data_IF_842397423295
#
_entry.id   IF_842397423295
#
_cell.length_a   1.000
_cell.length_b   1.000
_cell.length_c   1.000
_cell.angle_alpha   90.00
_cell.angle_beta   90.00
_cell.angle_gamma   90.00
#
_symmetry.space_group_name_H-M   'P 1'
#
loop_
_entity.id
_entity.type
_entity.pdbx_description
1 polymer ?
#
# COMPACT_ATOMS: atom_id res chain seq x y z
N UNK A 1 6.03 2.17 13.37
CA UNK A 1 5.73 2.61 12.37
C UNK A 1 6.03 2.58 11.09
N UNK A 2 6.00 1.12 10.29
CA UNK A 2 6.46 0.49 8.99
C UNK A 2 5.80 1.01 7.60
N UNK A 3 6.80 0.88 6.93
CA UNK A 3 6.62 1.20 5.40
C UNK A 3 6.76 -0.08 4.76
N UNK A 4 6.31 -0.05 3.47
CA UNK A 4 5.99 -1.53 2.73
C UNK A 4 5.56 -1.18 1.40
N UNK A 5 7.02 -0.66 0.86
CA UNK A 5 6.62 -0.44 -0.99
C UNK A 5 6.72 -1.71 -1.56
N UNK A 6 5.89 -2.28 -2.51
CA UNK A 6 5.71 -3.41 -3.23
C UNK A 6 4.51 -2.77 -4.87
N UNK A 7 4.50 -3.57 -5.98
CA UNK A 7 4.24 -3.65 -7.28
C UNK A 7 2.98 -4.54 -6.76
N UNK A 8 1.50 -3.69 -6.48
CA UNK A 8 0.10 -4.55 -6.15
C UNK A 8 -0.35 -5.34 -7.51
N UNK A 9 0.31 -4.84 -8.63
CA UNK A 9 -0.01 -5.32 -9.92
C UNK A 9 -1.29 -4.56 -10.54
N UNK A 10 -2.08 -5.13 -11.57
CA UNK A 10 -2.90 -4.14 -11.54
C UNK A 10 -4.52 -4.71 -10.99
N UNK A 11 -5.04 -3.51 -10.47
CA UNK A 11 -6.67 -4.36 -9.50
C UNK A 11 -7.61 -2.88 -9.55
N UNK A 12 -8.89 -3.40 -9.88
CA UNK A 12 -9.56 -2.40 -9.71
C UNK A 12 -9.71 -1.68 -8.39
N UNK A 13 -10.61 -0.61 -8.24
CA UNK A 13 -10.74 -0.18 -6.97
C UNK A 13 -11.41 -0.46 -6.16
N UNK A 14 -11.41 -0.99 -4.88
CA UNK A 14 -11.58 -1.76 -3.71
C UNK A 14 -11.23 -3.70 -3.40
N UNK A 15 -10.58 -3.64 -4.44
CA UNK A 15 -10.12 -4.91 -4.61
C UNK A 15 -9.33 -5.07 -3.66
N UNK A 16 -9.41 -6.55 -2.90
CA UNK A 16 -8.15 -7.11 -2.15
C UNK A 16 -7.05 -6.85 -2.38
N UNK A 17 -5.83 -6.55 -1.94
CA UNK A 17 -4.47 -6.29 -1.98
C UNK A 17 -3.93 -7.10 -0.90
N UNK A 18 -3.41 -7.95 -1.39
CA UNK A 18 -2.19 -8.67 -0.52
C UNK A 18 -0.62 -8.11 -0.08
N UNK A 19 -0.46 -8.30 1.21
CA UNK A 19 1.23 -7.80 1.73
C UNK A 19 1.81 -8.71 0.80
N UNK A 20 2.93 -8.03 0.28
CA UNK A 20 4.09 -9.05 0.49
C UNK A 20 4.52 -9.81 1.46
N UNK A 21 4.64 -11.58 1.14
CA UNK A 21 4.99 -12.56 2.02
C UNK A 21 6.51 -11.93 2.67
N UNK A 22 6.17 -11.99 4.43
CA UNK A 22 7.16 -11.71 5.06
C UNK A 22 7.36 -10.42 5.49
N UNK A 23 5.94 -9.52 5.29
CA UNK A 23 5.26 -8.23 5.64
C UNK A 23 4.69 -8.07 7.29
N UNK A 24 4.79 -7.65 8.32
CA UNK A 24 4.26 -7.75 9.31
C UNK A 24 2.58 -7.66 9.61
N UNK A 25 2.09 -8.24 10.31
CA UNK A 25 0.98 -8.18 10.36
C UNK A 25 0.39 -6.49 10.27
N UNK A 26 -0.44 -6.18 10.05
CA UNK A 26 -1.41 -4.92 9.86
C UNK A 26 -2.62 -4.56 11.07
N UNK A 27 -2.31 -3.90 11.95
CA UNK A 27 -2.54 -3.44 13.15
C UNK A 27 -3.42 -2.03 12.61
N UNK A 28 -2.88 -1.72 12.59
CA UNK A 28 -3.76 0.15 11.87
C UNK A 28 -2.85 0.65 10.42
N UNK A 29 -3.68 1.00 9.38
CA UNK A 29 -3.22 1.43 7.89
C UNK A 29 -3.68 3.14 8.34
N UNK A 30 -2.05 3.71 8.31
CA UNK A 30 -2.22 5.16 8.16
C UNK A 30 -2.10 5.82 6.82
N UNK A 31 -1.94 5.41 5.85
CA UNK A 31 -1.93 6.13 4.34
C UNK A 31 -0.97 5.06 3.61
N UNK A 32 -1.35 5.25 2.45
CA UNK A 32 -1.60 4.73 1.29
C UNK A 32 -1.22 5.70 -0.26
N UNK A 33 -0.05 5.66 -0.85
CA UNK A 33 0.66 6.32 -1.78
C UNK A 33 0.71 5.03 -2.95
N UNK A 34 0.37 5.67 -4.21
CA UNK A 34 0.59 4.70 -5.37
C UNK A 34 1.67 6.10 -6.70
N UNK A 35 3.10 5.64 -6.95
CA UNK A 35 3.75 6.07 -7.82
C UNK A 35 3.21 5.40 -9.16
N UNK A 36 2.63 6.17 -9.92
CA UNK A 36 1.87 5.93 -11.73
C UNK A 36 3.07 5.89 -12.05
N UNK A 37 3.54 4.65 -12.82
CA UNK A 37 4.17 4.80 -14.12
C UNK A 37 5.72 5.18 -13.82
N UNK A 38 6.14 4.80 -12.69
CA UNK A 38 7.77 4.34 -12.69
C UNK A 38 8.27 3.59 -13.38
N UNK A 39 9.40 4.03 -14.25
CA UNK A 39 10.20 3.38 -14.87
C UNK A 39 10.79 3.70 -15.54
N UNK A 40 12.10 4.67 -14.92
CA UNK A 40 13.18 5.68 -14.85
C UNK A 40 13.20 6.21 -16.41
N UNK A 41 12.26 6.34 -16.79
CA UNK A 41 12.14 7.32 -18.23
C UNK A 41 11.46 8.45 -17.55
N UNK A 42 10.32 8.16 -16.95
CA UNK A 42 9.58 10.06 -16.77
C UNK A 42 9.05 9.62 -14.93
N UNK A 43 9.30 10.85 -14.69
CA UNK A 43 8.85 11.15 -13.07
C UNK A 43 7.68 10.56 -12.46
N UNK A 44 7.54 9.49 -11.34
CA UNK A 44 6.25 8.85 -11.40
C UNK A 44 5.19 10.04 -11.09
N UNK A 45 3.88 9.78 -11.25
CA UNK A 45 2.90 10.74 -11.27
C UNK A 45 2.63 10.05 -9.37
N UNK A 46 2.49 11.08 -8.44
CA UNK A 46 2.01 10.83 -7.31
C UNK A 46 0.82 10.73 -7.25
N UNK A 47 -0.41 9.65 -6.36
CA UNK A 47 -1.29 9.71 -6.09
C UNK A 47 -1.40 9.13 -4.98
N UNK A 48 -2.29 9.94 -4.24
CA UNK A 48 -3.04 9.74 -2.87
C UNK A 48 -4.46 8.79 -3.20
N UNK A 49 -4.19 7.60 -2.26
CA UNK A 49 -5.38 7.05 -2.33
C UNK A 49 -5.82 6.47 -0.32
N UNK A 50 -6.76 6.38 -0.64
CA UNK A 50 -7.44 5.89 0.87
C UNK A 50 -7.40 4.39 1.12
N UNK A 51 -6.44 3.84 2.05
CA UNK A 51 -6.16 2.59 2.32
C UNK A 51 -7.19 2.04 3.23
N UNK A 52 -8.10 1.09 2.92
CA UNK A 52 -9.18 0.56 4.29
C UNK A 52 -8.47 -1.13 4.37
N UNK A 53 -7.81 -0.91 6.25
CA UNK A 53 -7.47 -2.70 6.21
C UNK A 53 -8.67 -3.38 6.27
N UNK A 54 -8.61 -4.57 5.41
CA UNK A 54 -9.79 -5.79 5.63
C UNK A 54 -9.13 -7.17 6.45
N UNK A 55 -8.39 -7.42 6.80
CA UNK A 55 -7.43 -8.14 7.47
C UNK A 55 -5.96 -8.20 7.73
N UNK A 56 -5.96 -9.07 8.54
CA UNK A 56 -4.32 -8.99 8.91
C UNK A 56 -2.93 -8.64 7.79
N UNK A 57 -3.34 -9.06 6.63
CA UNK A 57 -2.22 -9.04 5.30
C UNK A 57 -2.84 -8.31 4.44
N UNK A 58 -4.13 -7.83 4.23
CA UNK A 58 -4.83 -7.36 3.34
C UNK A 58 -5.49 -6.05 3.33
N UNK A 59 -5.30 -5.27 2.51
CA UNK A 59 -5.74 -3.97 2.24
C UNK A 59 -6.63 -4.00 1.20
N UNK A 60 -7.57 -2.60 0.97
CA UNK A 60 -8.50 -2.45 -0.19
C UNK A 60 -7.60 -0.86 -0.53
N UNK A 61 -7.67 -0.26 -1.55
CA UNK A 61 -7.66 1.30 -2.03
C UNK A 61 -8.76 1.73 -2.92
N UNK A 62 -9.23 3.35 -2.38
CA UNK A 62 -10.35 3.88 -3.23
C UNK A 62 -10.13 4.13 -4.16
N UNK A 63 -8.79 3.69 -5.05
CA UNK A 63 -8.65 4.35 -6.69
C UNK A 63 -7.99 2.52 -6.97
N UNK A 64 -8.13 2.47 -7.99
CA UNK A 64 -7.22 1.47 -8.78
C UNK A 64 -6.18 1.37 -9.45
N UNK A 65 -5.08 0.39 -9.00
CA UNK A 65 -3.73 0.25 -9.80
C UNK A 65 -3.78 -0.09 -10.68
N UNK A 66 -1.90 0.20 -11.50
CA UNK A 66 -2.30 -0.27 -12.67
C UNK A 66 -1.05 -1.09 -13.04
N UNK A 67 -0.53 -1.80 -14.16
CA UNK A 67 0.42 -2.67 -13.61
C UNK A 67 2.11 -2.44 -13.52
N UNK A 68 2.24 -1.23 -13.69
CA UNK A 68 3.50 -0.29 -13.37
C UNK A 68 3.86 0.24 -12.25
N UNK A 69 2.53 0.23 -11.93
CA UNK A 69 2.49 1.41 -9.92
C UNK A 69 3.57 0.51 -8.82
N UNK A 70 3.95 1.50 -8.49
CA UNK A 70 4.39 1.21 -6.86
C UNK A 70 3.51 1.55 -5.95
N UNK A 71 2.72 0.89 -4.89
CA UNK A 71 2.35 1.22 -3.56
C UNK A 71 3.09 1.35 -2.52
N UNK A 72 3.47 2.46 -2.17
CA UNK A 72 3.63 2.31 -1.01
C UNK A 72 2.52 2.70 0.68
N UNK A 73 3.04 1.97 1.12
CA UNK A 73 2.19 1.75 1.98
C UNK A 73 2.29 1.87 3.48
N UNK A 74 1.93 3.00 4.51
CA UNK A 74 2.67 3.15 5.86
C UNK A 74 1.44 2.61 7.08
N UNK A 75 1.62 1.42 8.13
CA UNK A 75 1.06 1.36 8.54
C UNK A 75 1.75 0.84 10.43
N UNK A 76 1.32 0.44 11.26
CA UNK A 76 1.55 -0.04 12.05
C UNK A 76 1.59 -1.11 12.39
N UNK A 77 2.55 -2.23 12.53
CA UNK A 77 2.14 -3.42 12.94
C UNK A 77 1.91 -3.43 14.12
N UNK A 78 1.23 -5.11 13.90
CA UNK A 78 0.62 -5.67 15.66
C UNK A 78 1.99 -5.50 16.34
N UNK A 79 1.82 -5.32 17.73
CA UNK A 79 2.72 -5.29 18.94
C UNK A 79 3.87 -4.56 18.44
N UNK A 80 3.84 -3.36 17.52
CA UNK A 80 4.34 -2.32 17.37
C UNK A 80 3.68 -1.06 18.42
N UNK A 81 3.76 -0.91 19.50
CA UNK A 81 3.63 0.33 20.32
C UNK A 81 3.92 1.89 19.89
N UNK A 82 3.34 2.16 18.86
CA UNK A 82 3.84 4.13 18.71
C UNK A 82 4.03 4.83 19.96
N UNK A 83 5.46 4.94 20.08
CA UNK A 83 6.12 5.67 21.38
C UNK A 83 5.73 6.92 21.06
N UNK A 84 5.27 7.89 21.76
CA UNK A 84 4.70 9.06 21.78
C UNK A 84 5.98 10.16 21.09
#
# INVERSE_FOLDING_TARGET
MRTVVFAPGAKDANTNIDLPSGSPAIQEVKNAEIFRGSDGTAAAAKVSATPTRVDADTVKLDVATLTRDLLVLRYIAVGEVLQP
#
